data_IF_425927918808
#
_entry.id   IF_425927918808
#
_cell.length_a   1.000
_cell.length_b   1.000
_cell.length_c   1.000
_cell.angle_alpha   90.00
_cell.angle_beta   90.00
_cell.angle_gamma   90.00
#
_symmetry.space_group_name_H-M   'P 1'
#
loop_
_entity.id
_entity.type
_entity.pdbx_description
1 polymer ?
#
# COMPACT_ATOMS: atom_id res chain seq x y z
N UNK A 1 -11.14 7.84 3.29
CA UNK A 1 -10.69 7.37 3.50
C UNK A 1 -9.20 7.73 3.35
N UNK A 2 -9.18 7.05 2.43
CA UNK A 2 -7.43 7.37 1.68
C UNK A 2 -7.11 8.54 1.13
N UNK A 3 -8.06 9.13 0.55
CA UNK A 3 -7.49 11.11 1.13
C UNK A 3 -7.31 11.70 2.20
N UNK A 4 -7.66 11.26 3.17
CA UNK A 4 -7.68 11.61 4.42
C UNK A 4 -6.41 11.01 5.16
N UNK A 5 -6.13 9.57 5.06
CA UNK A 5 -5.06 8.78 5.23
C UNK A 5 -3.36 9.87 4.48
N UNK A 6 -3.58 9.57 2.98
CA UNK A 6 -2.99 10.31 1.99
C UNK A 6 -2.57 11.51 2.78
N UNK A 7 -3.52 12.29 2.73
CA UNK A 7 -3.21 13.82 3.61
C UNK A 7 -2.32 13.84 4.60
N UNK A 8 -2.91 12.66 5.62
CA UNK A 8 -2.12 12.41 7.02
C UNK A 8 -0.69 12.15 6.50
N UNK A 9 -0.47 11.46 6.15
CA UNK A 9 0.86 10.60 5.89
C UNK A 9 1.83 11.94 5.14
N UNK A 10 1.01 12.70 4.52
CA UNK A 10 1.72 13.58 3.74
C UNK A 10 1.92 14.86 4.65
N UNK A 11 1.29 14.94 5.39
CA UNK A 11 1.42 16.39 6.18
C UNK A 11 2.39 15.93 7.61
N UNK A 12 2.50 14.22 7.91
CA UNK A 12 3.88 13.79 8.80
C UNK A 12 5.07 13.85 7.85
N UNK A 13 4.85 13.47 6.67
CA UNK A 13 6.34 13.35 6.14
C UNK A 13 6.69 14.93 5.23
N UNK A 14 6.04 15.80 5.42
CA UNK A 14 6.25 17.32 5.10
C UNK A 14 6.56 18.02 6.33
N UNK A 15 6.22 17.42 7.56
CA UNK A 15 6.24 17.91 8.47
C UNK A 15 7.64 17.66 9.05
N UNK A 16 8.17 16.47 8.96
CA UNK A 16 9.46 16.07 8.90
C UNK A 16 10.42 16.37 8.24
N UNK A 17 10.16 16.72 6.92
CA UNK A 17 11.42 17.42 6.22
C UNK A 17 11.36 18.67 6.22
N UNK A 18 10.49 19.51 6.67
CA UNK A 18 10.46 21.00 7.29
C UNK A 18 11.85 20.79 8.24
N UNK A 19 11.95 20.00 8.76
CA UNK A 19 13.17 19.94 10.13
C UNK A 19 14.64 19.59 9.42
N UNK A 20 14.80 19.23 7.70
CA UNK A 20 15.79 19.38 7.30
C UNK A 20 16.35 20.61 7.43
N UNK A 21 17.27 21.04 7.87
CA UNK A 21 17.71 22.15 8.06
C UNK A 21 18.59 22.49 7.14
N UNK A 22 18.34 22.28 5.74
CA UNK A 22 19.06 22.49 4.35
C UNK A 22 18.88 23.70 4.39
N UNK A 23 20.30 24.22 4.34
CA UNK A 23 20.54 25.65 3.49
C UNK A 23 20.02 26.77 2.41
N UNK A 24 19.50 25.56 1.81
CA UNK A 24 18.97 26.25 0.48
C UNK A 24 17.58 25.81 0.72
N UNK A 25 16.48 26.79 -0.46
CA UNK A 25 14.95 26.24 -0.22
C UNK A 25 14.31 25.16 -1.21
N UNK A 26 14.05 24.46 -0.71
CA UNK A 26 13.16 23.42 -0.99
C UNK A 26 11.75 23.46 -1.75
N UNK A 27 11.86 23.18 -2.99
CA UNK A 27 10.12 22.72 -3.45
C UNK A 27 9.78 21.53 -3.38
N UNK A 28 9.24 20.62 -2.83
CA UNK A 28 8.88 19.71 -2.79
C UNK A 28 7.60 19.08 -3.92
N UNK A 29 7.09 18.44 -4.15
CA UNK A 29 6.41 18.04 -5.08
C UNK A 29 6.07 16.63 -5.27
N UNK A 30 4.35 16.69 -5.08
CA UNK A 30 4.33 15.12 -4.39
C UNK A 30 2.91 15.10 -5.92
N UNK A 31 3.22 13.79 -6.21
CA UNK A 31 3.21 13.09 -7.50
C UNK A 31 3.66 13.59 -8.85
N UNK A 32 3.81 12.79 -9.94
CA UNK A 32 4.40 13.17 -11.14
C UNK A 32 3.67 14.52 -11.92
N UNK A 33 2.78 14.68 -11.98
CA UNK A 33 1.96 15.67 -12.61
C UNK A 33 2.20 17.28 -12.13
N UNK A 34 2.07 16.82 -10.64
CA UNK A 34 1.92 18.04 -9.67
C UNK A 34 3.59 18.81 -10.19
N UNK A 35 4.68 17.71 -9.94
CA UNK A 35 6.33 17.82 -10.23
C UNK A 35 6.30 18.82 -11.99
N UNK A 36 5.66 18.00 -12.57
CA UNK A 36 5.99 18.76 -14.18
C UNK A 36 5.55 20.26 -14.52
N UNK A 37 4.06 19.94 -13.78
CA UNK A 37 3.50 21.27 -14.08
C UNK A 37 4.54 22.63 -13.48
N UNK A 38 5.24 22.30 -12.71
CA UNK A 38 5.46 23.39 -11.63
C UNK A 38 7.06 23.65 -11.32
N UNK A 39 7.40 22.41 -11.97
CA UNK A 39 9.61 22.52 -11.47
C UNK A 39 9.71 23.64 -12.22
N UNK A 40 10.02 23.84 -13.37
CA UNK A 40 10.32 25.05 -13.82
C UNK A 40 9.62 26.28 -13.40
N UNK A 41 8.65 26.55 -12.92
CA UNK A 41 8.02 28.16 -11.94
C UNK A 41 8.78 28.21 -10.82
N UNK A 42 9.39 26.93 -10.32
CA UNK A 42 10.81 26.89 -8.95
C UNK A 42 11.79 27.23 -9.06
N UNK A 43 12.12 26.91 -10.43
CA UNK A 43 13.45 26.84 -10.74
C UNK A 43 13.63 28.65 -10.94
N UNK A 44 12.47 29.11 -11.47
CA UNK A 44 12.50 30.67 -12.07
C UNK A 44 12.38 31.38 -10.94
N UNK A 45 11.86 31.40 -9.76
CA UNK A 45 11.88 31.67 -8.86
C UNK A 45 13.35 31.55 -7.75
N UNK A 46 13.96 30.78 -7.54
CA UNK A 46 15.38 30.50 -7.03
C UNK A 46 16.22 29.65 -7.63
N UNK A 47 17.15 29.87 -8.53
CA UNK A 47 17.87 28.99 -9.11
C UNK A 47 18.61 27.89 -8.07
N UNK A 48 18.46 28.71 -7.04
CA UNK A 48 19.14 27.05 -5.68
C UNK A 48 18.32 26.91 -4.95
N UNK A 49 16.84 26.66 -5.62
CA UNK A 49 15.74 25.70 -5.23
C UNK A 49 16.62 24.33 -5.33
N UNK A 50 16.24 23.07 -4.56
CA UNK A 50 16.33 21.81 -4.52
C UNK A 50 15.11 21.50 -4.86
N UNK A 51 14.94 20.73 -6.11
CA UNK A 51 13.57 20.00 -6.41
C UNK A 51 13.52 18.94 -5.88
N UNK A 52 12.36 18.47 -5.46
CA UNK A 52 11.95 17.11 -4.79
C UNK A 52 10.84 16.48 -5.45
N UNK A 53 11.15 15.52 -6.16
CA UNK A 53 9.93 14.59 -6.87
C UNK A 53 9.52 13.27 -5.66
N UNK A 54 8.39 13.96 -5.08
CA UNK A 54 8.02 12.80 -4.06
C UNK A 54 7.02 12.03 -4.97
N UNK A 55 7.92 10.21 -5.06
CA UNK A 55 6.34 8.99 -5.81
C UNK A 55 5.00 9.27 -4.74
N UNK A 56 4.39 8.67 -5.41
CA UNK A 56 3.30 8.06 -4.80
C UNK A 56 3.53 6.73 -4.46
N UNK A 57 3.44 6.39 -6.07
CA UNK A 57 3.23 4.73 -6.74
C UNK A 57 4.66 5.09 -7.96
N UNK A 58 5.07 4.12 -8.62
CA UNK A 58 5.09 3.93 -10.21
C UNK A 58 3.90 3.23 -11.15
N UNK A 59 3.41 4.87 -11.72
CA UNK A 59 2.19 4.61 -12.21
C UNK A 59 2.42 3.82 -13.46
N UNK A 60 3.71 4.20 -14.16
CA UNK A 60 3.90 3.24 -15.59
C UNK A 60 4.14 1.60 -15.14
N UNK A 61 4.73 1.46 -14.35
CA UNK A 61 4.70 -0.08 -13.34
C UNK A 61 2.95 -0.82 -13.81
N UNK A 62 2.80 -0.02 -12.64
CA UNK A 62 1.42 -0.44 -12.47
C UNK A 62 0.66 -0.77 -13.87
N UNK A 63 0.48 0.38 -14.75
CA UNK A 63 -0.35 -0.03 -16.21
C UNK A 63 0.47 -0.71 -16.71
N UNK A 64 1.97 -1.06 -16.64
CA UNK A 64 2.38 -2.23 -17.19
C UNK A 64 1.57 -3.56 -16.92
N UNK A 65 1.58 -3.88 -15.38
CA UNK A 65 1.05 -4.98 -15.30
C UNK A 65 -0.64 -5.02 -15.12
N UNK A 66 -0.92 -4.09 -15.42
CA UNK A 66 -2.90 -3.87 -16.01
C UNK A 66 -2.97 -4.37 -17.43
N UNK A 67 -2.04 -4.00 -18.15
CA UNK A 67 -1.99 -4.70 -19.51
C UNK A 67 -1.69 -6.45 -19.55
N UNK A 68 -0.70 -6.80 -18.47
CA UNK A 68 -0.98 -8.10 -18.97
C UNK A 68 -2.23 -8.75 -18.45
N UNK A 69 -3.13 -8.32 -17.42
CA UNK A 69 -4.48 -8.69 -17.27
C UNK A 69 -5.76 -8.39 -18.53
N UNK A 70 -5.52 -7.10 -18.90
CA UNK A 70 -6.41 -7.15 -19.87
C UNK A 70 -5.31 -6.32 -21.16
N UNK A 71 -4.75 -7.33 -22.22
CA UNK A 71 -3.95 -6.68 -22.80
C UNK A 71 -5.01 -5.97 -24.16
N UNK A 72 -6.14 -6.35 -24.38
CA UNK A 72 -6.51 -5.58 -25.06
C UNK A 72 -7.70 -4.08 -24.48
N UNK A 73 -7.63 -3.44 -23.70
CA UNK A 73 -7.53 -2.50 -23.06
C UNK A 73 -6.29 -1.12 -23.57
N UNK A 74 -7.05 -0.53 -24.49
CA UNK A 74 -6.29 0.51 -25.21
C UNK A 74 -5.88 1.43 -23.91
N UNK A 75 -6.50 2.09 -23.22
CA UNK A 75 -6.52 2.92 -21.94
C UNK A 75 -5.19 2.87 -21.31
N UNK A 76 -4.89 1.31 -20.78
CA UNK A 76 -3.88 1.09 -20.21
C UNK A 76 -2.44 0.90 -20.83
N UNK A 77 -2.74 0.63 -22.23
CA UNK A 77 -1.46 1.38 -23.04
C UNK A 77 -1.05 3.17 -22.98
N UNK A 78 -1.89 3.38 -23.08
CA UNK A 78 -1.81 4.85 -23.60
C UNK A 78 -1.76 5.37 -22.34
N UNK A 79 -1.75 5.30 -21.04
CA UNK A 79 -1.43 5.69 -19.78
C UNK A 79 -0.02 5.09 -19.46
N UNK A 80 0.00 3.92 -19.94
CA UNK A 80 1.58 2.91 -19.47
C UNK A 80 2.61 4.43 -20.25
N UNK A 81 2.65 4.41 -21.09
CA UNK A 81 3.71 5.46 -22.38
C UNK A 81 3.72 7.00 -21.67
N UNK A 82 2.32 7.79 -21.17
CA UNK A 82 2.19 8.91 -20.84
C UNK A 82 2.98 8.61 -19.39
N UNK A 83 2.50 7.61 -18.65
CA UNK A 83 3.36 7.96 -17.32
C UNK A 83 4.98 8.02 -17.25
N UNK A 84 5.37 6.91 -18.50
CA UNK A 84 6.33 6.22 -18.26
C UNK A 84 7.45 7.58 -18.85
N UNK A 85 6.86 8.33 -19.87
CA UNK A 85 7.42 9.61 -20.52
C UNK A 85 7.36 10.44 -18.93
N UNK A 86 6.42 10.64 -18.25
CA UNK A 86 6.46 11.71 -17.57
C UNK A 86 7.28 11.19 -15.94
N UNK A 87 7.26 10.30 -15.71
CA UNK A 87 8.24 10.16 -14.35
C UNK A 87 9.92 9.96 -14.74
N UNK A 88 10.42 9.48 -15.98
CA UNK A 88 11.59 9.43 -16.09
C UNK A 88 11.92 11.30 -16.75
N UNK A 89 11.00 12.12 -16.99
CA UNK A 89 11.45 13.44 -17.18
C UNK A 89 11.16 14.18 -15.61
N UNK A 90 10.34 13.59 -15.03
CA UNK A 90 10.49 14.04 -13.54
C UNK A 90 11.56 13.66 -12.35
N UNK A 91 12.01 12.26 -12.79
CA UNK A 91 13.05 11.91 -11.87
C UNK A 91 14.31 12.65 -12.76
N UNK A 92 14.61 12.80 -14.32
CA UNK A 92 15.43 13.52 -14.75
C UNK A 92 15.99 15.05 -14.05
N UNK A 93 14.66 15.12 -13.63
CA UNK A 93 14.87 17.19 -13.60
C UNK A 93 15.01 17.40 -12.08
N UNK A 94 14.35 16.34 -11.40
CA UNK A 94 14.69 16.41 -9.84
C UNK A 94 16.14 16.39 -9.44
N UNK A 95 16.37 17.31 -8.32
CA UNK A 95 17.65 17.21 -7.19
C UNK A 95 17.30 15.68 -6.54
N UNK A 96 15.95 15.36 -6.12
CA UNK A 96 15.66 14.51 -4.77
C UNK A 96 14.65 13.36 -5.36
N UNK A 97 14.57 12.13 -5.19
CA UNK A 97 13.34 11.03 -5.88
C UNK A 97 13.27 10.77 -4.82
N UNK A 98 12.10 10.70 -4.39
CA UNK A 98 11.39 10.06 -3.35
C UNK A 98 10.67 9.10 -3.72
N UNK A 99 11.10 7.51 -3.00
CA UNK A 99 10.21 6.41 -3.40
C UNK A 99 9.53 5.89 -2.01
N UNK A 100 8.42 5.41 -2.24
CA UNK A 100 7.61 4.69 -0.96
C UNK A 100 8.29 3.41 -0.49
N UNK A 101 9.05 2.73 -1.90
CA UNK A 101 9.87 1.10 -1.06
C UNK A 101 11.35 1.06 -1.43
N UNK A 102 12.14 0.20 -0.96
CA UNK A 102 13.19 0.11 -1.56
C UNK A 102 13.38 -0.84 -2.77
N UNK A 103 11.92 -1.54 -3.26
CA UNK A 103 11.94 -1.67 -3.99
C UNK A 103 11.32 -0.83 -5.40
N UNK A 104 10.92 -0.46 -5.07
CA UNK A 104 10.78 0.80 -5.94
C UNK A 104 11.93 1.87 -6.29
N UNK A 105 12.79 2.24 -5.40
CA UNK A 105 14.11 2.77 -5.40
C UNK A 105 15.02 1.77 -6.42
N UNK A 106 14.86 0.87 -6.14
CA UNK A 106 16.08 -0.23 -6.85
C UNK A 106 15.26 -0.03 -8.44
N UNK A 107 13.74 -0.22 -8.60
CA UNK A 107 13.48 -0.01 -10.06
C UNK A 107 13.90 1.26 -10.31
N UNK A 108 13.72 2.56 -10.19
CA UNK A 108 13.89 3.89 -10.40
C UNK A 108 15.11 4.19 -10.82
N UNK A 109 16.43 3.34 -10.24
CA UNK A 109 17.63 3.11 -10.62
C UNK A 109 17.57 3.26 -12.04
N UNK A 110 16.83 2.75 -13.24
CA UNK A 110 16.62 2.51 -14.40
C UNK A 110 16.40 4.06 -15.09
N UNK A 111 15.89 5.23 -14.15
CA UNK A 111 15.36 6.62 -14.49
C UNK A 111 16.53 7.45 -13.67
N UNK A 112 17.02 7.20 -13.03
CA UNK A 112 17.61 8.26 -11.69
C UNK A 112 19.11 8.11 -11.42
N UNK A 113 20.17 8.66 -10.88
CA UNK A 113 21.20 8.10 -10.35
C UNK A 113 20.46 7.89 -8.99
N UNK A 114 21.64 6.70 -8.65
CA UNK A 114 21.08 6.19 -7.13
C UNK A 114 21.35 7.74 -6.20
N UNK A 115 22.39 8.21 -6.32
CA UNK A 115 22.83 9.01 -5.00
C UNK A 115 21.69 10.01 -4.90
N UNK A 116 20.58 10.36 -6.14
CA UNK A 116 19.11 11.13 -6.13
C UNK A 116 17.58 10.58 -5.51
N UNK A 117 18.31 8.98 -5.01
CA UNK A 117 16.86 8.40 -4.59
C UNK A 117 16.56 7.97 -3.00
N UNK A 118 15.82 7.97 -2.58
CA UNK A 118 15.73 8.22 -1.19
C UNK A 118 14.22 7.61 -1.31
N UNK A 119 14.12 6.69 -0.36
CA UNK A 119 12.88 5.61 -0.09
C UNK A 119 12.50 6.41 1.42
N UNK A 120 11.32 6.35 1.50
CA UNK A 120 10.20 7.36 2.35
C UNK A 120 8.98 6.46 2.34
N UNK A 121 9.31 5.37 3.24
CA UNK A 121 7.60 4.57 3.17
C UNK A 121 6.81 5.80 4.10
N UNK A 122 4.98 5.28 3.72
CA UNK A 122 4.27 5.20 5.13
C UNK A 122 4.32 4.79 6.35
N UNK A 123 3.83 5.77 6.91
CA UNK A 123 4.30 5.61 8.64
C UNK A 123 3.25 4.75 9.20
N UNK A 124 3.63 3.80 10.02
CA UNK A 124 2.53 2.96 10.45
C UNK A 124 3.23 2.75 12.12
N UNK A 125 2.52 2.49 12.59
CA UNK A 125 2.80 2.15 14.35
C UNK A 125 1.21 1.10 14.87
N UNK A 126 1.89 0.70 16.04
CA UNK A 126 0.86 -0.19 17.00
C UNK A 126 -0.16 0.96 17.25
N UNK A 127 -1.46 0.46 17.32
CA UNK A 127 -2.52 1.52 17.83
C UNK A 127 -3.46 0.68 19.18
N UNK A 128 -2.27 -0.14 19.13
CA UNK A 128 -2.67 -1.42 20.56
C UNK A 128 -1.36 -2.25 21.07
N UNK A 129 -1.61 -2.46 22.06
CA UNK A 129 -0.79 -3.86 22.32
C UNK A 129 -1.76 -4.91 22.49
N UNK A 130 -0.51 -6.51 22.14
CA UNK A 130 -1.29 -7.50 21.78
C UNK A 130 -2.18 -8.00 22.86
N UNK A 131 -1.63 -7.62 23.83
CA UNK A 131 -3.24 -7.73 25.36
C UNK A 131 -4.12 -6.94 25.10
N UNK A 132 -4.16 -5.91 24.32
CA UNK A 132 -5.82 -4.95 24.37
C UNK A 132 -6.67 -5.46 22.94
N UNK A 133 -5.84 -6.61 21.97
CA UNK A 133 -6.54 -6.83 21.11
C UNK A 133 -7.39 -8.00 21.42
N UNK A 134 -8.58 -8.73 20.48
CA UNK A 134 -9.42 -9.81 20.71
C UNK A 134 -8.18 -10.69 20.33
N UNK A 135 -8.43 -12.26 20.56
CA UNK A 135 -8.21 -13.45 20.58
C UNK A 135 -8.46 -14.10 19.08
N UNK A 136 -7.81 -15.15 18.71
CA UNK A 136 -8.10 -15.70 17.43
C UNK A 136 -9.89 -15.95 17.66
N UNK A 137 -10.63 -16.69 18.90
CA UNK A 137 -12.02 -17.30 19.20
C UNK A 137 -12.78 -15.99 18.68
N UNK A 138 -12.51 -14.71 19.45
CA UNK A 138 -13.29 -13.39 19.51
C UNK A 138 -13.47 -12.84 18.44
N UNK A 139 -12.92 -13.23 17.06
CA UNK A 139 -12.80 -12.62 15.71
C UNK A 139 -13.28 -13.14 14.90
N UNK A 140 -13.87 -12.63 14.05
CA UNK A 140 -14.79 -13.47 12.92
C UNK A 140 -14.45 -12.45 11.30
N UNK A 141 -15.13 -13.46 10.36
CA UNK A 141 -15.01 -12.71 9.13
C UNK A 141 -13.42 -12.29 8.44
N UNK A 142 -14.05 -12.13 7.68
CA UNK A 142 -12.46 -11.48 6.60
C UNK A 142 -13.05 -9.97 6.04
N UNK A 143 -11.49 -9.07 6.42
CA UNK A 143 -12.06 -7.72 6.00
C UNK A 143 -11.65 -7.14 4.53
N UNK A 144 -11.61 -6.48 3.78
CA UNK A 144 -11.41 -5.99 2.62
C UNK A 144 -11.32 -4.91 2.74
N UNK A 145 -10.46 -4.30 2.26
CA UNK A 145 -10.39 -2.62 2.43
C UNK A 145 -9.93 -1.70 1.63
N UNK A 146 -10.56 -0.62 0.92
CA UNK A 146 -10.79 -0.33 -0.64
C UNK A 146 -11.28 1.46 -1.13
N UNK A 147 -11.05 1.81 -1.86
CA UNK A 147 -11.31 2.94 -1.85
C UNK A 147 -11.70 2.70 -3.64
N UNK A 148 -12.26 3.45 -4.57
CA UNK A 148 -13.00 3.34 -5.67
C UNK A 148 -11.13 3.82 -6.43
N UNK A 149 -10.37 2.96 -6.72
CA UNK A 149 -9.26 2.93 -7.58
C UNK A 149 -9.12 1.27 -8.26
N UNK A 150 -8.81 1.73 -9.47
CA UNK A 150 -8.66 0.10 -10.52
C UNK A 150 -8.26 -1.09 -10.26
N UNK A 151 -7.21 -1.27 -8.98
CA UNK A 151 -6.44 -2.47 -8.30
C UNK A 151 -7.46 -2.78 -7.35
N UNK A 152 -8.67 -2.25 -6.73
CA UNK A 152 -8.94 -2.29 -5.63
C UNK A 152 -10.63 -3.12 -5.72
N UNK A 153 -11.14 -2.39 -7.31
CA UNK A 153 -12.19 -2.52 -7.77
C UNK A 153 -11.46 -4.54 -8.47
N UNK A 154 -10.41 -4.57 -9.28
CA UNK A 154 -10.23 -5.99 -9.53
C UNK A 154 -9.79 -7.08 -8.61
N UNK A 155 -9.76 -6.34 -7.39
CA UNK A 155 -9.38 -7.20 -6.54
C UNK A 155 -10.52 -7.54 -5.49
N UNK A 156 -11.36 -6.75 -5.37
CA UNK A 156 -12.64 -7.31 -4.78
C UNK A 156 -13.65 -8.38 -5.84
N UNK A 157 -13.21 -8.24 -7.48
CA UNK A 157 -14.37 -9.09 -8.32
C UNK A 157 -12.98 -10.04 -8.28
N UNK A 158 -12.13 -10.46 -8.46
CA UNK A 158 -11.03 -11.65 -8.06
C UNK A 158 -11.79 -12.35 -6.41
N UNK A 159 -11.82 -11.38 -5.44
CA UNK A 159 -12.03 -11.84 -4.34
C UNK A 159 -13.52 -13.01 -4.19
N UNK A 160 -14.66 -12.29 -4.77
CA UNK A 160 -15.89 -12.53 -4.79
C UNK A 160 -16.31 -14.03 -5.52
N UNK A 161 -15.28 -13.35 -6.85
CA UNK A 161 -16.11 -14.43 -8.09
C UNK A 161 -15.34 -15.57 -8.08
N UNK A 162 -14.03 -15.45 -7.71
CA UNK A 162 -13.47 -16.37 -8.32
C UNK A 162 -12.79 -17.05 -6.88
N UNK A 163 -12.32 -16.36 -5.61
CA UNK A 163 -11.47 -16.92 -4.41
C UNK A 163 -12.83 -17.66 -3.43
N UNK A 164 -13.84 -17.18 -2.94
CA UNK A 164 -14.50 -17.11 -2.43
C UNK A 164 -15.74 -18.40 -2.38
N UNK A 165 -15.95 -18.49 -3.68
CA UNK A 165 -16.86 -19.35 -4.13
C UNK A 165 -15.94 -20.96 -3.99
N UNK A 166 -14.49 -20.68 -3.93
CA UNK A 166 -13.80 -22.00 -3.31
C UNK A 166 -13.75 -22.09 -1.68
N UNK A 167 -13.19 -21.05 -1.13
CA UNK A 167 -13.99 -21.45 0.16
C UNK A 167 -15.12 -21.66 0.54
N UNK A 168 -16.12 -20.72 0.47
CA UNK A 168 -17.23 -21.18 0.48
C UNK A 168 -17.78 -22.65 0.54
N UNK A 169 -17.39 -23.92 -0.74
CA UNK A 169 -17.44 -24.73 -0.80
C UNK A 169 -16.93 -25.78 0.31
N UNK A 170 -16.21 -25.08 1.03
CA UNK A 170 -15.65 -26.08 1.90
C UNK A 170 -16.13 -25.58 3.57
N UNK A 171 -16.29 -23.89 3.79
CA UNK A 171 -16.46 -23.55 4.48
C UNK A 171 -17.53 -22.25 4.50
N UNK A 172 -19.11 -22.30 4.63
CA UNK A 172 -20.21 -21.42 3.79
C UNK A 172 -20.41 -20.42 4.86
N UNK A 173 -19.58 -20.47 6.61
CA UNK A 173 -19.80 -19.61 7.40
C UNK A 173 -18.94 -18.45 7.34
N UNK A 174 -17.77 -18.26 6.88
CA UNK A 174 -17.17 -17.49 6.39
C UNK A 174 -17.59 -16.40 6.17
N UNK A 175 -17.59 -15.07 6.62
CA UNK A 175 -18.45 -14.04 6.03
C UNK A 175 -17.06 -12.76 5.29
N UNK A 176 -17.30 -12.02 4.57
CA UNK A 176 -16.55 -11.27 3.79
C UNK A 176 -17.22 -9.55 4.13
N UNK A 177 -16.42 -8.72 4.62
CA UNK A 177 -16.83 -7.05 4.59
C UNK A 177 -16.01 -6.46 4.40
N UNK A 178 -16.11 -5.84 3.17
CA UNK A 178 -15.79 -4.73 2.63
C UNK A 178 -15.96 -3.61 2.61
N UNK A 179 -15.04 -2.69 3.20
CA UNK A 179 -14.86 -1.39 3.60
C UNK A 179 -14.40 -0.70 2.57
N UNK A 180 -14.85 0.75 2.33
CA UNK A 180 -14.31 1.90 1.92
C UNK A 180 -15.60 1.90 0.77
N UNK A 181 -15.56 2.96 -0.46
CA UNK A 181 -16.23 3.58 -1.23
C UNK A 181 -16.44 2.84 -2.61
N UNK A 182 -15.54 1.60 -2.75
CA UNK A 182 -15.60 0.68 -3.34
C UNK A 182 -16.69 -0.07 -3.91
N UNK A 183 -17.52 -0.01 -2.65
CA UNK A 183 -19.08 -0.26 -2.79
C UNK A 183 -20.34 0.25 -4.03
N UNK A 184 -19.85 1.74 -4.65
CA UNK A 184 -20.65 2.38 -4.84
C UNK A 184 -20.49 2.09 -6.71
N UNK A 185 -19.27 1.54 -7.13
CA UNK A 185 -19.09 0.96 -8.57
C UNK A 185 -19.16 -0.98 -8.45
N UNK A 186 -19.80 -1.07 -7.08
CA UNK A 186 -19.94 -2.47 -7.16
C UNK A 186 -21.25 -2.91 -7.13
N UNK A 187 -21.97 -2.47 -7.40
CA UNK A 187 -23.68 -2.88 -6.51
C UNK A 187 -24.29 -4.06 -7.65
N UNK A 188 -23.61 -4.33 -8.10
CA UNK A 188 -24.11 -6.04 -9.00
C UNK A 188 -23.94 -7.21 -7.81
N UNK A 189 -22.93 -7.09 -7.19
CA UNK A 189 -22.45 -8.37 -6.46
C UNK A 189 -23.63 -8.38 -4.95
N UNK A 190 -24.63 -9.30 -5.27
CA UNK A 190 -25.12 -9.50 -4.18
C UNK A 190 -24.98 -10.69 -3.60
N UNK A 191 -24.07 -11.30 -2.29
CA UNK A 191 -24.03 -12.74 -1.65
C UNK A 191 -24.31 -12.12 -0.62
N UNK A 192 -25.10 -13.31 0.03
CA UNK A 192 -25.62 -13.29 1.66
C UNK A 192 -24.65 -13.34 2.19
N UNK A 193 -23.04 -13.55 2.36
CA UNK A 193 -22.18 -13.90 2.91
C UNK A 193 -21.21 -12.67 3.00
N UNK A 194 -21.81 -11.93 1.97
CA UNK A 194 -20.81 -10.42 1.67
C UNK A 194 -21.12 -9.04 2.05
N UNK A 195 -20.60 -7.89 2.56
CA UNK A 195 -21.48 -6.95 3.49
C UNK A 195 -20.14 -6.02 2.76
N UNK A 196 -21.06 -4.95 1.79
CA UNK A 196 -20.46 -4.05 1.72
C UNK A 196 -21.04 -2.45 2.36
N UNK A 197 -19.64 -2.33 3.34
CA UNK A 197 -20.05 -1.33 4.67
C UNK A 197 -19.91 0.24 4.35
N UNK A 198 -19.62 0.62 2.89
CA UNK A 198 -18.98 1.71 2.10
C UNK A 198 -18.12 2.28 2.99
N UNK A 199 -17.79 3.71 3.10
CA UNK A 199 -17.35 5.10 4.19
C UNK A 199 -17.59 4.76 5.24
N UNK A 200 -16.93 4.11 6.11
CA UNK A 200 -16.37 4.43 7.76
C UNK A 200 -15.50 5.41 7.99
N UNK A 201 -15.75 6.13 9.07
CA UNK A 201 -15.03 7.16 9.63
C UNK A 201 -13.90 6.37 10.43
N UNK A 202 -14.28 5.64 11.37
CA UNK A 202 -13.29 4.66 12.14
C UNK A 202 -13.19 3.62 11.64
N UNK A 203 -11.98 2.86 11.32
CA UNK A 203 -11.60 1.51 10.77
C UNK A 203 -11.26 0.57 11.90
N UNK A 204 -11.45 1.33 13.35
CA UNK A 204 -10.69 0.38 14.55
C UNK A 204 -11.74 -1.19 15.03
N UNK A 205 -13.15 -0.84 15.16
CA UNK A 205 -13.92 -1.73 15.30
C UNK A 205 -13.81 -2.80 14.34
N UNK A 206 -13.50 -3.00 12.85
CA UNK A 206 -13.43 -3.75 11.80
C UNK A 206 -12.18 -4.60 11.82
N UNK A 207 -10.86 -3.52 12.17
CA UNK A 207 -9.60 -3.98 12.73
C UNK A 207 -9.72 -4.66 13.53
N UNK A 208 -10.35 -4.83 14.96
CA UNK A 208 -10.25 -5.60 15.97
C UNK A 208 -11.10 -6.77 15.29
N UNK A 209 -12.36 -6.52 15.54
CA UNK A 209 -13.63 -8.09 14.88
C UNK A 209 -13.01 -8.47 14.13
N UNK A 210 -12.63 -8.65 12.57
CA UNK A 210 -11.84 -9.31 11.78
C UNK A 210 -11.31 -10.32 11.96
N UNK A 211 -11.24 -11.55 11.53
CA UNK A 211 -10.07 -12.40 11.39
C UNK A 211 -8.81 -12.36 10.91
N UNK A 212 -9.20 -11.73 9.74
CA UNK A 212 -7.95 -12.11 8.66
C UNK A 212 -8.47 -10.69 7.98
N UNK A 213 -7.28 -10.24 7.63
CA UNK A 213 -6.82 -8.76 6.53
C UNK A 213 -6.94 -10.06 5.29
N UNK A 214 -7.38 -9.37 3.88
CA UNK A 214 -7.24 -9.95 2.47
C UNK A 214 -6.83 -8.72 1.85
N UNK A 215 -5.94 -9.10 0.92
CA UNK A 215 -5.21 -8.28 -0.29
C UNK A 215 -4.76 -8.92 -1.80
N UNK A 216 -5.92 -9.43 -1.87
CA UNK A 216 -5.75 -10.04 -3.46
C UNK A 216 -5.51 -9.15 -4.35
N UNK A 217 -4.63 -8.43 -4.91
CA UNK A 217 -4.04 -7.58 -5.35
C UNK A 217 -3.76 -8.17 -6.98
N UNK A 218 -4.10 -8.43 -7.71
CA UNK A 218 -3.34 -9.08 -9.19
C UNK A 218 -2.09 -7.85 -9.48
N UNK A 219 -2.57 -6.90 -9.54
CA UNK A 219 -2.24 -5.14 -9.87
C UNK A 219 -1.73 -4.48 -9.54
N UNK A 220 -0.61 -3.75 -9.21
CA UNK A 220 -0.24 -2.36 -8.66
C UNK A 220 0.71 -2.19 -8.64
N UNK A 221 1.45 -0.97 -7.83
CA UNK A 221 2.40 -0.11 -7.33
C UNK A 221 2.50 0.32 -6.20
N UNK A 222 3.51 0.57 -4.96
CA UNK A 222 3.62 1.26 -3.98
C UNK A 222 3.31 0.25 -3.05
N UNK A 223 3.36 0.50 -1.81
CA UNK A 223 3.06 0.17 -0.27
C UNK A 223 1.66 0.17 -0.43
N UNK A 224 1.17 -1.39 0.33
CA UNK A 224 -0.39 -1.54 0.80
C UNK A 224 -0.44 -1.02 2.18
N UNK A 225 -1.08 0.11 2.03
CA UNK A 225 -1.33 1.18 3.73
C UNK A 225 -2.37 0.32 4.20
N UNK A 226 -3.50 -0.60 3.84
CA UNK A 226 -4.49 -1.21 4.36
C UNK A 226 -3.48 -2.50 4.99
N UNK A 227 -1.76 -3.02 4.54
CA UNK A 227 -1.44 -3.93 5.30
C UNK A 227 -0.96 -3.59 6.65
N UNK A 228 -0.26 -2.54 6.42
CA UNK A 228 0.26 -1.59 7.62
C UNK A 228 -0.39 -1.37 8.52
N UNK A 229 -2.09 -1.01 8.27
CA UNK A 229 -3.17 -0.50 9.07
C UNK A 229 -3.01 -1.75 9.91
N UNK A 230 -3.22 -2.89 9.24
CA UNK A 230 -3.83 -4.58 9.41
C UNK A 230 -2.78 -4.92 10.77
N UNK A 231 -1.59 -4.65 10.72
CA UNK A 231 -0.59 -4.96 11.55
C UNK A 231 -0.28 -4.05 12.45
N UNK A 232 -1.31 -2.81 12.83
CA UNK A 232 -1.37 -1.47 13.43
C UNK A 232 -2.38 -2.36 14.56
N UNK A 233 -3.01 -2.95 14.33
CA UNK A 233 -4.27 -3.60 15.06
C UNK A 233 -4.06 -5.30 15.37
N UNK A 234 -2.36 -5.89 14.74
CA UNK A 234 -2.03 -7.28 15.11
C UNK A 234 -3.34 -8.31 14.40
N UNK A 235 -3.79 -7.98 13.13
CA UNK A 235 -4.86 -8.81 12.42
C UNK A 235 -3.56 -9.36 10.61
N UNK A 236 -3.75 -10.47 11.48
CA UNK A 236 -3.06 -11.38 10.40
C UNK A 236 -3.51 -11.36 8.54
N UNK A 237 -2.29 -11.24 7.57
CA UNK A 237 -2.76 -10.87 6.37
C UNK A 237 -2.54 -11.84 5.08
N UNK A 238 -3.69 -12.39 4.98
CA UNK A 238 -3.31 -12.94 3.25
C UNK A 238 -3.24 -12.01 2.25
N UNK A 239 -2.27 -12.47 1.39
CA UNK A 239 -1.97 -11.22 0.29
C UNK A 239 -1.36 -12.16 -0.82
N UNK A 240 -1.03 -11.48 -2.02
CA UNK A 240 -0.81 -11.93 -3.31
C UNK A 240 0.80 -11.43 -3.31
N UNK A 241 1.63 -12.02 -4.40
CA UNK A 241 3.29 -10.92 -4.14
C UNK A 241 3.18 -9.83 -4.77
N UNK A 242 2.05 -9.67 -5.46
CA UNK A 242 1.68 -8.03 -5.65
C UNK A 242 1.68 -6.90 -4.81
N UNK A 243 0.52 -7.72 -3.51
CA UNK A 243 0.30 -7.26 -2.34
C UNK A 243 1.24 -6.78 -1.70
N UNK A 244 2.29 -8.13 -1.74
CA UNK A 244 3.40 -7.76 -0.54
C UNK A 244 4.39 -6.93 -0.66
N UNK A 245 4.44 -6.62 -2.16
CA UNK A 245 5.47 -5.78 -2.60
C UNK A 245 5.90 -4.46 -1.89
N UNK A 246 7.02 -3.96 -1.53
CA UNK A 246 7.37 -3.27 -0.85
C UNK A 246 6.81 -2.89 1.14
N UNK A 247 6.34 -4.06 1.35
CA UNK A 247 5.88 -4.49 2.63
C UNK A 247 7.06 -5.53 3.80
N UNK A 248 8.06 -5.94 2.87
CA UNK A 248 8.84 -6.43 3.51
C UNK A 248 8.49 -8.02 4.21
N UNK A 249 7.52 -8.39 3.55
CA UNK A 249 6.54 -9.89 4.07
C UNK A 249 7.45 -11.05 3.57
N UNK A 250 7.32 -11.98 4.51
CA UNK A 250 7.94 -12.96 4.57
C UNK A 250 6.48 -14.35 4.72
N UNK A 251 6.56 -14.63 3.76
CA UNK A 251 5.31 -16.04 3.92
C UNK A 251 5.78 -17.09 5.35
N UNK A 252 4.46 -17.25 5.75
CA UNK A 252 4.49 -17.71 7.24
C UNK A 252 4.93 -17.23 8.12
N UNK A 253 5.38 -16.20 8.04
CA UNK A 253 6.37 -15.33 9.13
C UNK A 253 5.48 -14.10 9.92
N UNK A 254 5.04 -13.26 9.00
CA UNK A 254 4.32 -12.46 8.97
C UNK A 254 2.88 -12.12 8.29
N UNK A 255 3.02 -12.80 6.90
CA UNK A 255 1.88 -12.98 6.21
C UNK A 255 1.81 -14.42 5.45
N UNK A 256 0.63 -14.75 4.93
CA UNK A 256 0.89 -15.78 4.40
C UNK A 256 0.69 -15.26 2.82
N UNK A 257 1.45 -15.25 1.89
CA UNK A 257 1.45 -14.89 0.37
C UNK A 257 1.19 -16.10 -0.87
N UNK A 258 0.18 -15.81 -1.38
CA UNK A 258 -0.76 -16.73 -2.35
C UNK A 258 -0.32 -15.99 -3.91
N UNK A 259 -0.28 -16.98 -4.75
CA UNK A 259 -0.04 -16.95 -5.98
C UNK A 259 -0.85 -17.00 -6.99
N UNK A 260 -2.07 -17.72 -6.55
CA UNK A 260 -3.26 -18.03 -7.40
C UNK A 260 -4.37 -17.98 -6.32
N UNK A 261 -5.99 -18.32 -7.16
CA UNK A 261 -7.11 -18.37 -6.44
C UNK A 261 -7.31 -19.64 -5.26
N UNK A 262 -6.51 -20.39 -6.06
CA UNK A 262 -6.69 -21.75 -5.14
C UNK A 262 -5.99 -22.10 -4.30
N UNK A 263 -4.55 -21.36 -4.27
CA UNK A 263 -3.65 -21.19 -3.46
C UNK A 263 -4.08 -19.98 -2.33
N UNK A 264 -4.55 -18.92 -2.70
CA UNK A 264 -5.47 -17.88 -1.87
C UNK A 264 -6.67 -18.44 -0.55
N UNK A 265 -7.26 -18.84 -1.44
CA UNK A 265 -8.85 -19.84 -0.93
C UNK A 265 -7.96 -20.50 0.46
N UNK A 266 -7.49 -21.95 -0.02
CA UNK A 266 -6.70 -22.53 1.05
C UNK A 266 -5.92 -21.74 2.44
N UNK A 267 -5.56 -20.64 1.87
CA UNK A 267 -4.69 -19.76 2.54
C UNK A 267 -5.50 -19.14 3.79
N UNK A 268 -6.79 -18.87 3.25
CA UNK A 268 -7.95 -18.22 3.88
C UNK A 268 -8.33 -19.42 4.76
N UNK A 269 -8.70 -20.42 4.49
CA UNK A 269 -9.48 -21.81 5.05
C UNK A 269 -8.61 -22.05 6.01
N UNK A 270 -7.34 -22.28 6.10
CA UNK A 270 -5.75 -22.56 6.92
C UNK A 270 -6.08 -21.39 8.19
N UNK A 271 -5.72 -20.36 7.56
CA UNK A 271 -5.62 -19.22 8.71
C UNK A 271 -7.18 -19.55 9.44
N UNK A 272 -8.14 -19.41 9.00
CA UNK A 272 -9.19 -19.38 9.46
C UNK A 272 -9.40 -20.12 11.07
N UNK A 273 -8.78 -21.52 10.64
CA UNK A 273 -9.07 -22.87 11.71
C UNK A 273 -7.95 -23.31 12.49
N UNK A 274 -6.66 -22.25 11.70
CA UNK A 274 -5.24 -22.89 12.34
C UNK A 274 -4.81 -21.81 13.25
N UNK A 275 -5.03 -21.95 14.67
CA UNK A 275 -4.85 -20.76 15.76
C UNK A 275 -3.40 -20.68 15.95
N UNK A 276 -2.82 -22.00 15.81
CA UNK A 276 -1.30 -21.27 15.95
C UNK A 276 -0.42 -20.82 15.19
N UNK A 277 -1.05 -21.00 13.31
CA UNK A 277 -0.36 -20.62 12.38
C UNK A 277 -0.89 -18.72 12.84
N UNK A 278 -2.50 -18.24 12.79
CA UNK A 278 -3.00 -17.04 13.00
C UNK A 278 -2.01 -16.42 14.50
N UNK A 279 -1.86 -17.21 15.26
CA UNK A 279 -0.93 -16.29 16.71
C UNK A 279 0.52 -15.93 16.13
N UNK A 280 0.68 -17.07 15.32
CA UNK A 280 2.38 -16.73 14.59
C UNK A 280 2.21 -15.45 14.05
N UNK A 281 1.35 -15.12 12.75
CA UNK A 281 1.40 -13.78 11.89
C UNK A 281 1.01 -12.38 12.71
N UNK A 282 0.22 -13.05 14.28
CA UNK A 282 -0.50 -11.68 14.62
C UNK A 282 1.30 -11.34 15.66
N UNK A 283 1.99 -12.44 16.24
CA UNK A 283 2.79 -12.00 17.24
C UNK A 283 3.83 -11.37 16.28
N UNK A 284 3.89 -11.50 15.02
CA UNK A 284 4.78 -10.59 14.43
C UNK A 284 4.66 -9.42 13.13
N UNK A 285 3.28 -9.20 13.68
CA UNK A 285 2.76 -7.84 13.30
C UNK A 285 3.16 -6.70 13.68
N UNK A 286 4.11 -6.43 14.60
CA UNK A 286 4.75 -5.07 15.18
C UNK A 286 6.14 -5.31 14.71
N UNK A 287 6.85 -6.10 14.99
CA UNK A 287 7.98 -6.25 14.35
C UNK A 287 8.29 -5.78 12.58
N UNK A 288 7.04 -6.13 11.91
CA UNK A 288 6.60 -6.16 10.56
C UNK A 288 6.57 -4.56 10.23
N UNK A 289 6.27 -3.87 11.39
CA UNK A 289 6.09 -2.46 11.22
C UNK A 289 7.16 -1.75 11.37
N UNK A 290 8.13 -2.11 11.78
CA UNK A 290 9.55 -1.49 12.36
C UNK A 290 10.08 -0.68 10.72
N UNK A 291 10.29 -1.88 9.19
CA UNK A 291 10.32 -0.91 8.41
C UNK A 291 9.34 0.85 7.83
N UNK A 292 7.94 0.52 8.09
CA UNK A 292 7.34 1.47 8.09
C UNK A 292 6.97 2.40 9.17
N UNK A 293 8.33 2.35 10.34
CA UNK A 293 8.35 2.73 11.28
C UNK A 293 8.70 4.53 11.35
N UNK A 294 8.46 5.68 12.49
CA UNK A 294 8.83 6.50 12.46
C UNK A 294 10.40 6.57 12.83
N UNK A 295 10.84 6.20 13.69
CA UNK A 295 12.17 5.54 13.96
C UNK A 295 13.11 5.11 12.67
N UNK A 296 12.45 4.28 11.87
CA UNK A 296 13.47 4.13 10.71
C UNK A 296 13.55 5.09 9.74
N UNK A 297 12.37 6.10 9.58
CA UNK A 297 12.45 7.14 8.73
C UNK A 297 13.07 8.52 9.98
N UNK A 298 13.43 8.72 10.61
CA UNK A 298 14.40 9.49 11.35
C UNK A 298 16.01 8.86 11.20
N UNK A 299 15.92 7.50 11.61
CA UNK A 299 17.63 6.60 10.97
C UNK A 299 17.99 7.08 9.87
N UNK A 300 17.03 7.15 8.96
CA UNK A 300 17.28 7.21 7.02
C UNK A 300 17.72 8.80 6.71
N UNK A 301 16.47 10.12 7.53
CA UNK A 301 16.80 11.31 7.45
C UNK A 301 18.41 12.03 7.50
N UNK A 302 18.46 11.11 8.86
CA UNK A 302 19.92 11.69 9.81
C UNK A 302 21.39 11.31 8.62
N UNK A 303 21.28 10.25 8.14
CA UNK A 303 21.82 9.54 6.64
C UNK A 303 21.92 10.42 5.56
N UNK A 304 20.64 10.90 5.27
CA UNK A 304 20.52 12.25 4.01
C UNK A 304 21.30 13.80 4.67
N UNK A 305 20.91 13.76 5.62
CA UNK A 305 21.56 15.36 6.50
C UNK A 305 23.17 15.58 6.22
N UNK A 306 23.80 14.19 6.53
CA UNK A 306 24.97 13.45 6.86
C UNK A 306 25.42 13.72 4.81
N UNK A 307 25.03 13.11 4.05
CA UNK A 307 25.24 12.85 2.87
C UNK A 307 25.21 14.27 1.95
N UNK A 308 24.21 15.06 2.25
CA UNK A 308 23.71 16.78 1.34
C UNK A 308 24.30 17.66 2.31
N UNK A 309 24.82 17.52 3.13
CA UNK A 309 25.87 18.86 3.29
C UNK A 309 27.20 18.25 4.00
#
# INVERSE_FOLDING_TARGET
MCVYYEHKIYDDRLSFLKRLRLRKPISWFYAVKIFIDNYRLAQKANSDTVLVYDMVDIHHLRYHRAIQLEPKRFSNKKNFYKFLYLEKKASQKADLVVTVSEDEEKYMQKFANENKLLTISNIHYPKKTIEEVPSFYERENILFVGSIHPPNIDAVEFLINEIMPIVWAKNNSIGVNIVGNVNEVMKEIVHPNVKFLGYVPDMEEFLLKSKIMVAPLRYGAGVKGKIGQAFEYFLPVVTTPIGAEGMKLENHKNAIIAENKEDFAEAILNLYSNEDLWKTLQNNSEDSLFPLSKENLENKIDLIEKNLL
#
